data_IF_562077454140
#
_entry.id   IF_562077454140
#
_cell.length_a   1.000
_cell.length_b   1.000
_cell.length_c   1.000
_cell.angle_alpha   90.00
_cell.angle_beta   90.00
_cell.angle_gamma   90.00
#
_symmetry.space_group_name_H-M   'P 1'
#
loop_
_entity.id
_entity.type
_entity.pdbx_description
1 polymer ?
#
# COMPACT_ATOMS: atom_id res chain seq x y z
N UNK A 1 -36.39 13.06 17.85
CA UNK A 1 -37.27 11.72 18.35
C UNK A 1 -37.43 10.95 17.10
N UNK A 2 -36.89 10.15 16.16
CA UNK A 2 -37.50 9.49 14.69
C UNK A 2 -37.84 8.49 15.17
N UNK A 3 -39.27 7.90 15.05
CA UNK A 3 -39.97 6.89 15.41
C UNK A 3 -39.16 5.83 14.16
N UNK A 4 -38.83 4.74 14.56
CA UNK A 4 -38.26 3.51 13.97
C UNK A 4 -39.98 2.66 13.44
N UNK A 5 -40.16 2.87 12.23
CA UNK A 5 -41.40 2.41 12.01
C UNK A 5 -41.11 1.88 10.63
N UNK A 6 -40.61 1.93 10.13
CA UNK A 6 -39.78 1.58 8.65
C UNK A 6 -39.05 0.25 8.08
N UNK A 7 -39.26 -0.54 9.34
CA UNK A 7 -38.67 -2.18 9.36
C UNK A 7 -40.23 -2.78 9.09
N UNK A 8 -40.69 -2.74 7.19
CA UNK A 8 -42.42 -3.91 7.76
C UNK A 8 -41.31 -4.69 6.47
N UNK A 9 -40.01 -5.06 6.20
CA UNK A 9 -39.69 -6.11 5.15
C UNK A 9 -38.79 -6.95 5.79
N UNK A 10 -39.74 -8.22 5.97
CA UNK A 10 -38.31 -9.06 6.60
C UNK A 10 -37.04 -9.44 5.82
N UNK A 11 -37.22 -9.03 4.41
CA UNK A 11 -36.77 -9.89 3.43
C UNK A 11 -35.66 -8.98 3.00
N UNK A 12 -35.64 -7.94 3.54
CA UNK A 12 -34.36 -6.75 3.02
C UNK A 12 -33.34 -7.03 3.91
N UNK A 13 -33.73 -7.50 5.24
CA UNK A 13 -32.67 -7.39 6.25
C UNK A 13 -31.59 -8.69 6.11
N UNK A 14 -32.23 -9.67 5.66
CA UNK A 14 -31.45 -10.90 5.24
C UNK A 14 -30.34 -10.54 3.87
N UNK A 15 -30.90 -9.75 2.59
CA UNK A 15 -29.66 -8.96 1.95
C UNK A 15 -28.65 -8.49 2.22
N UNK A 16 -28.65 -7.56 3.60
CA UNK A 16 -27.67 -7.12 4.24
C UNK A 16 -27.09 -8.27 5.24
N UNK A 17 -27.46 -8.92 5.65
CA UNK A 17 -26.48 -10.25 6.13
C UNK A 17 -25.75 -11.11 5.22
N UNK A 18 -26.30 -10.72 4.01
CA UNK A 18 -26.03 -12.11 3.20
C UNK A 18 -24.77 -11.43 1.96
N UNK A 19 -24.65 -9.91 2.30
CA UNK A 19 -23.79 -8.66 1.77
C UNK A 19 -23.79 -8.68 0.06
N UNK A 20 -24.90 -9.15 -0.24
CA UNK A 20 -25.98 -8.80 -1.29
C UNK A 20 -26.48 -7.35 -2.08
N UNK A 21 -26.21 -7.06 -3.15
CA UNK A 21 -26.19 -5.19 -3.34
C UNK A 21 -27.77 -5.81 -4.31
N UNK A 22 -28.57 -4.88 -3.67
CA UNK A 22 -29.73 -4.86 -4.21
C UNK A 22 -30.20 -3.46 -3.99
N UNK A 23 -31.44 -2.93 -5.12
CA UNK A 23 -32.39 -1.95 -5.30
C UNK A 23 -32.69 -1.43 -3.64
N UNK A 24 -33.31 -2.23 -3.45
CA UNK A 24 -33.97 -1.82 -1.45
C UNK A 24 -33.22 -1.65 -0.67
N UNK A 25 -31.73 -2.53 -0.73
CA UNK A 25 -30.51 -2.58 0.05
C UNK A 25 -29.79 -1.08 -0.48
N UNK A 26 -29.53 -0.18 -1.60
CA UNK A 26 -28.89 0.68 -1.80
C UNK A 26 -30.17 1.95 -1.25
N UNK A 27 -31.73 1.62 -1.66
CA UNK A 27 -32.81 3.02 -0.77
C UNK A 27 -32.01 2.98 0.44
N UNK A 28 -32.45 1.93 1.53
CA UNK A 28 -32.16 1.50 3.25
C UNK A 28 -30.82 2.48 3.64
N UNK A 29 -29.53 1.93 2.51
CA UNK A 29 -28.27 2.25 2.67
C UNK A 29 -28.41 3.97 2.86
N UNK A 30 -29.09 4.92 1.55
CA UNK A 30 -28.89 5.91 1.60
C UNK A 30 -29.97 6.60 2.46
N UNK A 31 -31.22 5.92 2.53
CA UNK A 31 -31.99 6.46 3.53
C UNK A 31 -31.09 6.94 5.34
N UNK A 32 -30.67 5.71 5.44
CA UNK A 32 -30.05 5.11 7.12
C UNK A 32 -28.63 5.96 6.85
N UNK A 33 -28.05 6.05 5.82
CA UNK A 33 -26.71 6.77 5.64
C UNK A 33 -26.71 8.10 5.90
N UNK A 34 -26.98 8.40 4.67
CA UNK A 34 -27.79 10.01 4.47
C UNK A 34 -28.59 10.84 4.65
N UNK A 35 -29.67 10.14 5.42
CA UNK A 35 -31.24 10.67 5.88
C UNK A 35 -31.78 11.10 4.71
N UNK A 36 -31.92 10.40 3.41
CA UNK A 36 -32.40 11.10 2.10
C UNK A 36 -32.63 9.68 1.22
N UNK A 37 -33.58 9.93 0.11
CA UNK A 37 -33.71 8.94 -0.62
C UNK A 37 -32.79 9.20 -2.41
N UNK A 38 -32.31 7.80 -2.77
CA UNK A 38 -31.33 8.04 -3.39
C UNK A 38 -32.31 8.39 -5.16
N UNK A 39 -32.05 9.20 -5.73
CA UNK A 39 -32.14 9.40 -7.18
C UNK A 39 -32.23 8.36 -8.16
N UNK A 40 -33.20 8.18 -8.92
CA UNK A 40 -32.91 7.13 -10.27
C UNK A 40 -31.30 7.02 -10.80
N UNK A 41 -30.55 8.27 -10.61
CA UNK A 41 -29.24 8.51 -11.42
C UNK A 41 -28.25 7.62 -10.52
N UNK A 42 -28.23 7.83 -9.32
CA UNK A 42 -27.90 7.46 -8.08
C UNK A 42 -27.63 5.50 -7.94
N UNK A 43 -29.16 5.13 -7.99
CA UNK A 43 -29.71 4.11 -7.84
C UNK A 43 -28.71 2.76 -8.94
N UNK A 44 -29.21 3.70 -10.62
CA UNK A 44 -27.96 2.89 -11.25
C UNK A 44 -26.43 3.24 -11.40
N UNK A 45 -26.10 4.73 -10.88
CA UNK A 45 -24.55 4.38 -10.84
C UNK A 45 -24.28 3.01 -9.57
N UNK A 46 -24.77 2.98 -8.32
CA UNK A 46 -24.39 2.65 -7.63
C UNK A 46 -24.23 0.71 -8.15
N UNK A 47 -25.83 0.13 -8.57
CA UNK A 47 -25.78 -1.07 -9.21
C UNK A 47 -24.85 -1.43 -10.37
N UNK A 48 -24.32 0.11 -11.01
CA UNK A 48 -23.30 -0.64 -12.45
C UNK A 48 -21.87 -0.67 -11.81
N UNK A 49 -21.38 0.37 -10.34
CA UNK A 49 -19.67 0.82 -9.54
C UNK A 49 -20.03 -0.47 -8.79
N UNK A 50 -20.65 -0.66 -7.60
CA UNK A 50 -20.92 -1.27 -6.62
C UNK A 50 -20.61 -2.48 -6.73
N UNK A 51 -19.97 -3.51 -5.02
CA UNK A 51 -19.50 -4.56 -5.57
C UNK A 51 -20.56 -5.52 -4.97
N UNK A 52 -20.73 -5.01 -3.63
CA UNK A 52 -22.10 -5.41 -2.30
C UNK A 52 -22.22 -4.47 -1.70
N UNK A 53 -23.22 -5.02 -0.62
CA UNK A 53 -23.24 -4.07 0.47
C UNK A 53 -22.82 -3.21 1.04
N UNK A 54 -21.57 -4.01 1.37
CA UNK A 54 -20.37 -3.03 2.67
C UNK A 54 -19.65 -2.03 1.55
N UNK A 55 -19.11 -2.54 0.28
CA UNK A 55 -18.56 -1.53 -0.58
C UNK A 55 -19.41 -0.38 -0.63
N UNK A 56 -20.80 -0.59 -0.69
CA UNK A 56 -21.93 0.56 -0.79
C UNK A 56 -21.98 1.66 0.72
N UNK A 57 -22.05 0.82 1.46
CA UNK A 57 -21.63 1.42 2.96
C UNK A 57 -20.64 2.08 3.41
N UNK A 58 -19.68 1.68 2.76
CA UNK A 58 -17.96 2.86 2.82
C UNK A 58 -17.91 3.72 2.15
N UNK A 59 -18.99 3.58 0.62
CA UNK A 59 -18.99 4.92 -0.54
C UNK A 59 -19.77 5.82 0.11
N UNK A 60 -20.74 5.23 0.99
CA UNK A 60 -21.48 6.75 1.38
C UNK A 60 -21.18 7.19 2.59
N UNK A 61 -20.38 6.54 3.76
CA UNK A 61 -19.83 6.85 4.66
C UNK A 61 -18.67 7.81 4.60
N UNK A 62 -18.06 7.68 3.76
CA UNK A 62 -16.89 8.53 2.68
C UNK A 62 -17.54 9.87 2.01
N UNK A 63 -18.70 10.00 1.74
CA UNK A 63 -19.17 10.64 0.62
C UNK A 63 -18.98 11.75 1.45
N UNK A 64 -18.86 13.49 0.81
CA UNK A 64 -18.56 14.12 0.90
C UNK A 64 -20.03 14.99 1.74
N UNK A 65 -21.39 14.63 1.17
CA UNK A 65 -22.37 14.41 1.75
C UNK A 65 -22.63 14.18 3.47
N UNK A 66 -22.28 12.73 3.23
CA UNK A 66 -22.12 12.27 4.82
C UNK A 66 -21.41 12.88 5.76
N UNK A 67 -19.89 13.75 4.97
CA UNK A 67 -19.11 14.13 5.89
C UNK A 67 -20.00 15.51 6.24
N UNK A 68 -20.19 16.50 5.76
CA UNK A 68 -21.24 17.63 6.08
C UNK A 68 -22.24 17.90 6.70
N UNK A 69 -23.14 16.24 6.71
CA UNK A 69 -24.22 16.43 7.57
C UNK A 69 -23.56 15.97 8.77
N UNK A 70 -22.48 15.25 9.34
CA UNK A 70 -22.35 14.68 10.12
C UNK A 70 -20.86 15.19 10.60
N UNK A 71 -19.85 16.09 10.82
CA UNK A 71 -18.99 17.19 11.31
C UNK A 71 -18.67 15.98 12.43
N UNK A 72 -19.64 15.65 13.11
CA UNK A 72 -19.23 15.50 14.65
C UNK A 72 -18.73 13.74 14.30
N UNK A 73 -18.83 12.94 13.63
CA UNK A 73 -18.24 11.69 12.79
C UNK A 73 -16.91 11.86 12.93
N UNK A 74 -16.43 13.14 11.85
CA UNK A 74 -15.54 13.49 10.63
C UNK A 74 -14.59 13.77 12.55
N UNK A 75 -14.40 14.47 13.29
CA UNK A 75 -14.20 15.02 14.22
C UNK A 75 -13.64 13.93 15.63
N UNK A 76 -14.53 12.99 16.07
CA UNK A 76 -14.25 11.71 16.86
C UNK A 76 -13.39 10.97 16.57
N UNK A 77 -12.91 10.61 15.30
CA UNK A 77 -11.90 9.30 14.66
C UNK A 77 -10.99 10.34 14.66
N UNK A 78 -9.69 10.03 15.83
CA UNK A 78 -8.51 11.09 15.50
C UNK A 78 -7.92 10.45 14.50
N UNK A 79 -8.01 9.18 13.55
CA UNK A 79 -7.13 8.44 13.26
C UNK A 79 -7.81 7.98 12.21
N UNK A 80 -9.82 8.26 11.71
CA UNK A 80 -9.78 7.31 10.61
C UNK A 80 -9.36 6.34 9.88
N UNK A 81 -8.61 5.47 10.98
CA UNK A 81 -8.48 4.14 10.61
C UNK A 81 -10.19 2.86 10.85
N UNK A 82 -9.67 2.01 9.94
CA UNK A 82 -10.58 0.78 9.88
C UNK A 82 -10.04 -0.55 9.90
N UNK A 83 -9.98 -1.73 10.28
CA UNK A 83 -9.48 -2.99 9.87
C UNK A 83 -10.46 -3.45 8.92
N UNK A 84 -9.86 -3.63 7.58
CA UNK A 84 -10.12 -4.54 6.85
C UNK A 84 -9.87 -5.85 6.77
N UNK A 85 -10.72 -7.13 6.47
CA UNK A 85 -10.04 -8.21 6.51
C UNK A 85 -10.15 -8.65 4.98
N UNK A 86 -8.55 -8.63 4.60
CA UNK A 86 -7.89 -8.99 3.12
C UNK A 86 -7.86 -10.62 3.23
N UNK A 87 -7.62 -10.93 1.84
CA UNK A 87 -7.15 -12.19 1.44
C UNK A 87 -6.73 -13.20 2.71
N UNK A 88 -7.03 -14.68 2.62
CA UNK A 88 -6.38 -15.29 3.39
C UNK A 88 -6.70 -15.55 4.80
N UNK A 89 -8.03 -14.45 5.49
CA UNK A 89 -8.52 -14.29 6.63
C UNK A 89 -7.46 -13.59 7.62
N UNK A 90 -6.59 -12.66 6.84
CA UNK A 90 -5.69 -11.64 6.98
C UNK A 90 -6.06 -10.26 7.41
N UNK A 91 -6.17 -9.30 8.63
CA UNK A 91 -6.85 -8.17 9.14
C UNK A 91 -5.54 -7.32 8.96
N UNK A 92 -6.00 -5.91 8.41
CA UNK A 92 -5.07 -5.00 8.31
C UNK A 92 -5.86 -3.72 8.52
N UNK A 93 -5.32 -2.87 9.41
CA UNK A 93 -5.74 -1.18 9.23
C UNK A 93 -5.39 -0.64 8.00
N UNK A 94 -6.45 0.11 7.46
CA UNK A 94 -6.51 1.03 6.77
C UNK A 94 -7.21 2.31 7.23
N UNK A 95 -6.92 3.32 6.24
CA UNK A 95 -6.70 5.12 6.65
C UNK A 95 -7.89 5.67 5.27
N UNK A 96 -9.55 5.34 5.74
CA UNK A 96 -10.70 5.58 5.54
C UNK A 96 -10.63 7.28 4.65
N UNK A 97 -9.30 7.93 5.00
CA UNK A 97 -8.80 9.44 4.31
C UNK A 97 -8.20 9.10 3.42
N UNK A 98 -7.70 7.88 3.09
CA UNK A 98 -6.81 7.70 2.17
C UNK A 98 -7.34 6.96 0.92
N UNK A 99 -7.64 8.15 -0.37
CA UNK A 99 -8.13 7.78 -1.79
C UNK A 99 -7.62 6.65 -2.83
N UNK A 100 -6.61 6.26 -2.60
CA UNK A 100 -5.47 6.06 -3.41
C UNK A 100 -5.39 4.02 -2.55
N UNK A 101 -4.49 3.99 -1.86
CA UNK A 101 -4.04 2.85 -1.45
C UNK A 101 -4.84 2.57 -0.54
N UNK A 102 -5.68 2.73 0.35
CA UNK A 102 -6.66 2.19 1.24
C UNK A 102 -7.54 1.90 0.74
N UNK A 103 -8.39 2.54 -0.35
CA UNK A 103 -9.69 2.83 -1.34
C UNK A 103 -9.26 1.31 -1.88
N UNK A 104 -7.83 1.34 -2.79
CA UNK A 104 -7.91 -0.15 -3.64
C UNK A 104 -8.07 -1.30 -2.49
N UNK A 105 -7.50 -1.26 -1.46
CA UNK A 105 -7.13 -2.58 -0.73
C UNK A 105 -8.49 -3.04 -0.42
N UNK A 106 -9.51 -1.61 0.10
CA UNK A 106 -10.67 -2.08 0.56
C UNK A 106 -11.32 -2.30 -0.72
N UNK A 107 -11.63 -2.61 -1.60
CA UNK A 107 -12.28 -2.84 -2.99
C UNK A 107 -11.43 -4.11 -3.67
N UNK A 108 -10.73 -5.22 -2.68
CA UNK A 108 -9.87 -6.09 -2.90
C UNK A 108 -9.31 -6.00 -4.48
N UNK A 109 -8.50 -4.92 -4.55
CA UNK A 109 -8.39 -4.57 -6.44
C UNK A 109 -6.91 -3.77 -5.96
N UNK A 110 -5.94 -4.14 -4.77
CA UNK A 110 -5.01 -3.26 -5.07
C UNK A 110 -3.73 -4.27 -5.70
N UNK A 111 -3.12 -4.26 -6.30
CA UNK A 111 -1.77 -4.38 -7.01
C UNK A 111 -1.67 -6.31 -6.92
N UNK A 112 -2.90 -6.60 -8.00
CA UNK A 112 -3.34 -7.59 -7.89
C UNK A 112 -2.33 -8.92 -8.76
N UNK A 113 -1.75 -8.59 -9.67
CA UNK A 113 -0.20 -9.16 -10.37
C UNK A 113 0.38 -9.18 -9.70
N UNK A 114 1.02 -8.23 -8.66
CA UNK A 114 2.55 -8.18 -8.09
C UNK A 114 1.46 -9.21 -6.56
N UNK A 115 0.59 -8.94 -5.80
CA UNK A 115 0.25 -9.79 -4.89
C UNK A 115 0.16 -11.23 -5.31
N UNK A 116 -0.09 -11.86 -6.57
CA UNK A 116 -0.24 -12.80 -7.14
C UNK A 116 1.25 -13.39 -7.45
N UNK A 117 2.27 -12.68 -8.37
CA UNK A 117 3.25 -13.17 -8.39
C UNK A 117 4.24 -13.52 -6.66
N UNK A 118 4.02 -12.43 -5.82
CA UNK A 118 4.30 -12.94 -4.18
C UNK A 118 4.45 -13.40 -4.04
N UNK A 119 2.79 -14.47 -3.94
CA UNK A 119 2.53 -15.55 -3.40
C UNK A 119 3.29 -16.86 -3.98
N UNK A 120 2.99 -16.83 -5.18
CA UNK A 120 3.78 -17.91 -6.00
C UNK A 120 5.77 -18.14 -6.13
N UNK A 121 6.31 -17.24 -5.16
CA UNK A 121 7.36 -16.65 -5.61
C UNK A 121 7.77 -17.20 -4.14
N UNK A 122 7.50 -16.71 -2.79
CA UNK A 122 7.82 -16.32 -1.52
C UNK A 122 6.94 -17.54 -0.69
N UNK A 123 7.95 -18.22 -0.39
CA UNK A 123 8.29 -19.89 0.49
C UNK A 123 8.29 -19.59 2.10
N UNK A 124 7.93 -20.46 2.70
CA UNK A 124 7.90 -20.39 4.01
C UNK A 124 8.97 -20.56 4.67
N UNK A 125 9.97 -20.19 5.49
CA UNK A 125 10.86 -19.96 6.23
C UNK A 125 11.80 -19.03 5.45
N UNK A 126 11.26 -18.26 4.68
CA UNK A 126 12.13 -17.34 4.16
C UNK A 126 12.09 -16.03 4.47
N UNK A 127 13.50 -15.25 4.21
CA UNK A 127 13.24 -14.06 4.34
C UNK A 127 13.13 -12.32 4.04
N UNK A 128 11.82 -12.03 4.10
CA UNK A 128 11.78 -11.37 3.22
C UNK A 128 11.96 -9.57 3.78
N UNK A 129 12.44 -8.47 3.00
CA UNK A 129 12.32 -6.91 3.20
C UNK A 129 11.01 -6.46 2.60
N UNK A 130 10.36 -5.48 3.02
CA UNK A 130 9.46 -4.12 1.95
C UNK A 130 9.86 -3.59 2.54
N UNK A 131 10.49 -2.73 1.29
CA UNK A 131 11.23 -1.33 1.37
C UNK A 131 10.54 -0.29 0.97
N UNK A 132 9.85 0.68 1.10
CA UNK A 132 8.44 1.27 1.45
C UNK A 132 7.11 1.08 1.78
N UNK A 133 7.29 0.48 3.04
CA UNK A 133 6.00 -0.53 3.55
C UNK A 133 4.71 -0.03 3.23
N UNK A 134 4.52 1.47 3.94
CA UNK A 134 3.43 2.02 3.64
C UNK A 134 2.46 1.55 4.68
N UNK A 135 0.94 1.39 4.52
CA UNK A 135 0.28 0.74 5.22
C UNK A 135 0.58 -0.73 5.73
N UNK A 136 1.45 -1.17 4.96
CA UNK A 136 1.57 -2.38 5.35
C UNK A 136 1.14 -4.27 4.84
N UNK A 137 0.82 -3.57 3.42
CA UNK A 137 -0.03 -4.39 2.87
C UNK A 137 1.12 -5.74 2.38
N UNK A 138 2.06 -5.12 1.90
CA UNK A 138 3.00 -6.50 1.53
C UNK A 138 3.37 -6.70 3.18
N UNK A 139 3.93 -6.19 3.43
CA UNK A 139 4.40 -6.66 4.93
C UNK A 139 3.65 -7.67 5.71
N UNK A 140 2.51 -7.46 5.92
CA UNK A 140 1.02 -8.60 6.36
C UNK A 140 1.04 -9.56 5.53
N UNK A 141 1.26 -10.08 4.02
CA UNK A 141 0.81 -10.50 3.48
C UNK A 141 2.00 -11.49 3.54
N UNK A 142 3.50 -10.80 2.79
CA UNK A 142 4.66 -11.57 3.33
C UNK A 142 4.77 -12.67 4.31
N UNK A 143 4.92 -11.34 5.71
CA UNK A 143 4.48 -12.48 6.84
C UNK A 143 3.90 -13.30 7.06
N UNK A 144 2.93 -13.45 5.98
CA UNK A 144 1.41 -14.29 6.56
C UNK A 144 2.57 -15.69 5.46
N UNK A 145 2.54 -15.60 4.36
CA UNK A 145 3.54 -16.48 3.48
C UNK A 145 4.70 -17.30 4.71
N UNK A 146 5.91 -16.58 4.80
CA UNK A 146 7.15 -16.92 5.49
C UNK A 146 6.70 -17.89 6.52
N UNK A 147 5.33 -17.60 7.07
CA UNK A 147 4.92 -18.50 8.55
C UNK A 147 6.04 -18.58 9.70
N UNK A 148 5.56 -18.96 10.67
CA UNK A 148 6.26 -19.45 12.10
C UNK A 148 7.62 -18.64 11.72
N UNK A 149 8.54 -19.09 11.09
CA UNK A 149 9.57 -19.62 11.49
C UNK A 149 10.56 -18.43 10.15
N UNK A 150 10.22 -17.76 9.16
CA UNK A 150 10.24 -16.95 8.50
C UNK A 150 10.52 -15.52 8.91
N UNK A 151 11.19 -14.84 8.49
CA UNK A 151 11.22 -13.19 8.74
C UNK A 151 10.74 -12.20 8.04
N UNK A 152 10.09 -11.27 8.31
CA UNK A 152 10.14 -9.78 7.24
C UNK A 152 10.13 -8.81 8.03
N UNK A 153 11.18 -8.12 7.37
CA UNK A 153 11.70 -6.63 7.75
C UNK A 153 11.23 -5.38 6.98
N UNK A 154 10.34 -4.50 7.45
CA UNK A 154 9.41 -3.59 6.97
C UNK A 154 9.70 -2.44 7.31
N UNK A 155 9.99 -1.25 6.05
CA UNK A 155 10.82 0.14 6.36
C UNK A 155 10.16 0.69 6.23
N UNK A 156 9.37 2.03 6.81
CA UNK A 156 8.88 2.94 6.17
C UNK A 156 8.74 4.33 7.40
N UNK A 157 9.04 5.36 6.01
CA UNK A 157 9.70 6.69 6.98
C UNK A 157 8.62 7.22 7.70
N UNK A 158 7.33 7.19 6.88
CA UNK A 158 5.95 7.67 8.14
C UNK A 158 5.94 6.74 9.19
N UNK A 159 5.95 7.36 10.65
CA UNK A 159 5.38 6.58 12.01
C UNK A 159 3.83 6.59 11.41
N UNK A 160 3.06 7.11 11.15
CA UNK A 160 1.86 6.93 11.27
C UNK A 160 1.38 5.51 10.82
N UNK A 161 2.71 5.64 9.05
CA UNK A 161 2.28 4.26 8.38
C UNK A 161 3.12 2.62 9.33
N UNK A 162 4.12 3.17 9.57
CA UNK A 162 5.07 2.31 10.67
C UNK A 162 3.86 1.93 11.38
N UNK A 163 3.26 2.47 12.59
CA UNK A 163 2.61 2.17 12.72
C UNK A 163 1.24 1.51 13.10
N UNK A 164 0.81 1.94 11.86
CA UNK A 164 -0.43 0.61 10.67
C UNK A 164 0.00 -0.48 10.44
N UNK A 165 1.09 -0.94 10.47
CA UNK A 165 2.02 -1.97 10.29
C UNK A 165 2.24 -3.08 11.25
N UNK A 166 2.73 -2.16 12.34
CA UNK A 166 2.57 -3.13 13.79
C UNK A 166 1.31 -3.36 14.40
N UNK A 167 0.48 -2.24 13.97
CA UNK A 167 -0.97 -2.35 14.70
C UNK A 167 -1.62 -3.51 13.88
N UNK A 168 -1.58 -4.00 12.12
CA UNK A 168 -1.43 -5.12 11.44
C UNK A 168 -1.23 -6.32 11.61
N UNK A 169 -0.21 -6.30 12.36
CA UNK A 169 0.81 -7.14 12.78
C UNK A 169 0.15 -7.35 13.86
N UNK A 170 -0.19 -7.01 15.05
CA UNK A 170 -0.31 -7.53 16.04
C UNK A 170 -1.70 -8.21 15.99
N UNK A 171 -2.84 -7.47 15.17
CA UNK A 171 -4.00 -8.07 15.12
C UNK A 171 -4.23 -9.21 14.64
N UNK A 172 -3.00 -9.92 13.52
CA UNK A 172 -2.89 -10.84 13.22
C UNK A 172 -2.07 -12.12 14.22
N UNK A 173 -1.58 -11.18 15.18
CA UNK A 173 -1.24 -12.03 16.57
C UNK A 173 0.36 -12.51 15.79
N UNK A 174 1.17 -11.95 14.80
CA UNK A 174 2.59 -11.46 14.40
C UNK A 174 3.91 -11.11 15.35
N UNK A 175 4.48 -12.54 15.04
CA UNK A 175 5.77 -11.86 15.86
C UNK A 175 7.13 -11.75 15.95
N UNK A 176 6.98 -12.13 14.23
CA UNK A 176 8.51 -11.95 13.71
C UNK A 176 8.03 -11.45 11.99
N UNK A 177 7.38 -9.78 12.46
CA UNK A 177 7.88 -8.86 11.63
C UNK A 177 8.76 -7.76 12.29
N UNK A 178 9.49 -7.00 12.16
CA UNK A 178 10.03 -5.86 12.36
C UNK A 178 10.08 -4.66 11.74
N UNK A 179 9.60 -3.71 12.30
CA UNK A 179 8.95 -2.42 11.48
C UNK A 179 9.82 -1.27 11.73
N UNK A 180 10.87 -1.02 10.84
CA UNK A 180 11.47 0.05 11.27
C UNK A 180 11.24 2.22 10.70
N UNK A 181 11.27 2.84 11.39
CA UNK A 181 10.36 3.74 11.19
C UNK A 181 11.63 4.65 10.47
N UNK A 182 12.50 4.20 9.28
CA UNK A 182 13.52 5.05 8.37
C UNK A 182 13.32 4.28 6.80
N UNK A 183 14.32 5.27 6.35
CA UNK A 183 14.60 4.97 4.83
C UNK A 183 15.08 4.12 4.82
N UNK A 184 15.09 3.24 4.01
CA UNK A 184 16.87 2.57 3.35
C UNK A 184 17.38 3.26 2.14
N UNK A 185 18.61 3.26 2.11
CA UNK A 185 19.35 3.69 0.95
C UNK A 185 20.72 3.49 0.90
N UNK A 186 21.99 4.06 0.90
CA UNK A 186 23.25 4.43 1.10
C UNK A 186 23.69 5.51 1.58
N UNK A 187 25.01 5.59 2.11
CA UNK A 187 25.41 6.76 2.52
C UNK A 187 25.57 8.03 1.99
N UNK A 188 25.70 8.14 1.03
CA UNK A 188 24.94 9.74 0.38
C UNK A 188 23.71 9.48 0.25
N UNK A 189 22.75 8.89 0.34
CA UNK A 189 21.29 9.40 0.08
C UNK A 189 20.48 10.43 0.99
N UNK A 190 20.06 11.65 0.47
CA UNK A 190 19.62 12.39 1.10
C UNK A 190 18.80 12.37 2.28
N UNK A 191 18.84 12.93 3.42
CA UNK A 191 18.19 12.20 4.90
C UNK A 191 17.19 13.09 5.54
N UNK A 192 16.53 13.37 4.64
CA UNK A 192 15.01 14.15 4.46
C UNK A 192 14.11 13.53 3.48
N UNK A 193 12.74 13.58 4.18
CA UNK A 193 11.72 13.22 2.81
C UNK A 193 10.57 14.57 2.85
N UNK A 194 9.71 14.51 2.22
CA UNK A 194 8.89 15.60 2.03
C UNK A 194 7.76 14.49 1.76
N UNK A 195 6.92 15.01 3.61
CA UNK A 195 5.32 14.30 3.71
C UNK A 195 4.57 15.18 3.32
N UNK A 196 3.65 14.39 2.24
CA UNK A 196 2.67 15.23 1.82
C UNK A 196 1.76 15.45 2.69
N UNK A 197 0.99 16.51 2.73
CA UNK A 197 0.13 17.13 3.32
C UNK A 197 -1.25 16.21 3.28
N UNK A 198 -1.73 15.57 4.28
CA UNK A 198 -2.77 14.39 3.94
C UNK A 198 -4.06 14.90 3.99
N UNK A 199 -3.96 15.68 4.04
CA UNK A 199 -5.79 16.44 4.45
C UNK A 199 -5.52 17.41 3.03
N UNK A 200 -5.02 17.85 1.84
CA UNK A 200 -4.80 18.34 0.65
C UNK A 200 -4.77 17.45 -0.16
N UNK A 201 -4.31 16.57 0.10
CA UNK A 201 -3.92 15.24 -1.48
C UNK A 201 -4.68 14.08 -0.78
N UNK A 202 -5.77 13.63 -1.96
CA UNK A 202 -5.90 12.01 -2.07
C UNK A 202 -5.30 11.05 -1.79
N UNK A 203 -3.98 11.21 -2.87
CA UNK A 203 -3.11 10.01 -2.83
C UNK A 203 -1.57 10.43 -1.76
N UNK A 204 -1.32 9.65 -0.71
CA UNK A 204 -0.76 8.85 -0.07
C UNK A 204 0.95 8.54 -0.21
N UNK A 205 1.02 7.86 -1.14
CA UNK A 205 2.42 7.06 -1.81
C UNK A 205 3.18 8.40 -2.17
N UNK A 206 2.75 9.21 -2.53
CA UNK A 206 3.86 10.15 -2.97
C UNK A 206 5.36 11.03 -2.10
N UNK A 207 5.62 10.24 -0.82
CA UNK A 207 6.67 10.62 -0.01
C UNK A 207 7.57 9.88 -0.55
N UNK A 208 9.12 10.95 -0.82
CA UNK A 208 9.85 10.48 -1.52
C UNK A 208 11.01 11.39 -0.75
N UNK A 209 12.30 10.83 -0.95
CA UNK A 209 13.59 11.89 -0.56
C UNK A 209 13.91 12.88 -0.70
N UNK A 210 14.41 13.68 -0.18
CA UNK A 210 14.71 15.26 -0.91
C UNK A 210 15.54 15.86 -0.51
N UNK A 211 16.57 16.50 -1.13
CA UNK A 211 17.67 17.13 -0.33
C UNK A 211 17.78 18.26 0.97
N UNK A 212 17.87 18.51 1.43
CA UNK A 212 17.52 19.51 2.88
C UNK A 212 17.14 20.76 1.87
N UNK A 213 18.09 21.27 1.28
CA UNK A 213 17.49 22.80 0.75
C UNK A 213 16.64 22.63 -0.70
N UNK A 214 16.25 21.53 -1.08
CA UNK A 214 15.26 21.76 -1.67
C UNK A 214 14.05 22.39 -1.94
N UNK A 215 13.50 22.79 -2.57
CA UNK A 215 12.22 24.05 -2.55
C UNK A 215 11.05 22.86 -2.52
N UNK A 216 10.35 22.93 -1.44
CA UNK A 216 9.01 22.25 -1.75
C UNK A 216 7.72 23.10 -1.44
N UNK A 217 6.75 21.97 -2.09
CA UNK A 217 5.30 23.26 -1.98
C UNK A 217 4.96 23.42 -0.64
N UNK A 218 3.82 24.52 -0.75
CA UNK A 218 3.84 25.23 0.72
C UNK A 218 2.77 24.28 1.43
N UNK A 219 2.29 22.55 0.73
CA UNK A 219 1.54 22.44 1.17
C UNK A 219 2.25 20.70 2.19
N UNK A 220 3.20 21.09 1.81
CA UNK A 220 4.17 19.66 2.04
C UNK A 220 5.10 20.38 3.58
N UNK A 221 5.43 19.08 4.03
CA UNK A 221 6.12 19.02 4.86
C UNK A 221 7.66 18.18 4.79
N UNK A 222 8.52 19.44 5.33
CA UNK A 222 9.85 18.06 5.12
C UNK A 222 10.41 17.25 6.71
N UNK A 223 10.40 16.24 7.00
CA UNK A 223 10.89 15.82 7.56
C UNK A 223 12.36 15.21 7.67
N UNK A 224 13.25 15.15 8.99
CA UNK A 224 14.40 14.32 8.77
C UNK A 224 14.01 12.83 9.09
N UNK A 225 14.51 12.10 8.31
CA UNK A 225 14.40 10.31 8.71
C UNK A 225 16.52 9.86 8.84
N UNK A 226 15.80 8.48 9.10
CA UNK A 226 17.38 7.75 9.30
C UNK A 226 17.47 7.00 8.38
N UNK A 227 18.28 6.96 7.61
CA UNK A 227 18.78 6.61 6.11
C UNK A 227 19.65 4.96 6.81
N UNK A 228 18.81 3.64 6.56
CA UNK A 228 19.68 2.68 7.04
C UNK A 228 19.92 1.84 5.70
N UNK A 229 21.24 1.45 5.92
CA UNK A 229 21.64 0.68 5.03
C UNK A 229 21.46 -0.85 4.82
N UNK A 230 21.06 -1.15 3.87
CA UNK A 230 21.14 -2.79 3.84
C UNK A 230 21.97 -3.47 4.16
N UNK A 231 23.24 -3.30 4.04
CA UNK A 231 24.69 -3.72 3.48
C UNK A 231 25.02 -3.92 5.30
N UNK A 232 24.98 -2.81 5.80
CA UNK A 232 25.46 -2.91 7.76
C UNK A 232 24.45 -3.49 8.43
N UNK A 233 23.20 -4.17 8.05
CA UNK A 233 22.14 -4.09 8.80
C UNK A 233 22.09 -5.71 8.30
N UNK A 234 22.74 -6.43 7.30
CA UNK A 234 22.60 -7.39 7.46
C UNK A 234 23.22 -8.68 6.89
N UNK A 235 24.27 -8.30 7.35
CA UNK A 235 26.13 -8.88 7.33
C UNK A 235 25.67 -10.18 6.89
N UNK A 236 25.31 -10.45 7.86
CA UNK A 236 25.42 -12.52 7.80
C UNK A 236 24.29 -13.04 7.80
N UNK A 237 23.05 -11.98 7.05
CA UNK A 237 21.65 -12.81 6.80
C UNK A 237 21.16 -13.13 5.78
N UNK A 238 20.88 -14.15 5.25
CA UNK A 238 20.15 -14.50 3.92
C UNK A 238 18.88 -13.57 3.63
N UNK A 239 18.62 -12.80 2.38
CA UNK A 239 17.63 -12.20 2.16
C UNK A 239 16.99 -13.00 1.31
N UNK A 240 16.02 -13.67 0.94
CA UNK A 240 15.34 -13.98 0.15
C UNK A 240 14.14 -13.09 -0.94
N UNK A 241 13.69 -12.78 -0.68
CA UNK A 241 12.70 -11.78 -1.13
C UNK A 241 12.80 -10.18 -0.80
N UNK A 242 12.74 -8.91 -2.14
CA UNK A 242 12.67 -7.59 -1.46
C UNK A 242 11.38 -7.06 -2.56
N UNK A 243 10.61 -6.26 -1.82
CA UNK A 243 9.68 -5.73 -2.17
C UNK A 243 9.98 -4.86 -2.18
N UNK A 244 10.03 -3.73 -3.15
CA UNK A 244 11.10 -2.47 -3.36
C UNK A 244 10.05 -1.22 -3.94
N UNK A 245 9.43 -0.13 -3.08
CA UNK A 245 9.05 0.57 -4.00
C UNK A 245 9.11 1.82 -2.80
N UNK A 246 9.94 3.06 -3.16
CA UNK A 246 10.66 3.53 -2.37
C UNK A 246 10.60 5.09 -2.94
N UNK A 247 9.71 5.31 -3.91
CA UNK A 247 9.11 6.23 -5.08
C UNK A 247 10.42 7.19 -5.21
N UNK A 248 11.35 6.44 -6.26
CA UNK A 248 12.17 7.18 -7.11
C UNK A 248 13.90 6.82 -6.24
N UNK A 249 14.03 6.14 -4.79
CA UNK A 249 14.93 6.25 -4.21
C UNK A 249 15.81 4.29 -4.31
N UNK A 250 15.30 3.61 -5.41
CA UNK A 250 15.58 2.83 -5.58
C UNK A 250 17.17 2.05 -5.95
N UNK A 251 17.51 3.61 -6.65
CA UNK A 251 19.35 3.89 -7.12
C UNK A 251 19.89 3.85 -5.74
N UNK A 252 19.65 4.26 -4.89
CA UNK A 252 20.40 4.84 -3.48
C UNK A 252 19.85 3.40 -2.97
N UNK A 253 18.97 2.25 -2.89
CA UNK A 253 18.72 1.50 -1.95
C UNK A 253 19.96 0.05 -2.83
N UNK A 254 19.58 -0.06 -4.22
CA UNK A 254 20.85 -0.92 -4.53
C UNK A 254 22.13 -0.50 -4.43
N UNK A 255 22.65 1.07 -4.38
CA UNK A 255 24.05 1.17 -3.09
C UNK A 255 24.27 0.99 -2.07
N UNK A 256 23.26 1.45 -1.43
CA UNK A 256 23.40 0.77 0.13
C UNK A 256 23.05 -0.93 0.13
N UNK A 257 22.80 -2.01 -0.76
CA UNK A 257 22.34 -2.99 -0.84
C UNK A 257 23.76 -4.30 -1.63
N UNK A 258 24.41 -3.57 -2.00
CA UNK A 258 25.59 -3.70 -3.04
C UNK A 258 26.15 -5.77 -2.94
N UNK A 259 26.71 -5.38 -1.92
CA UNK A 259 27.08 -6.72 -1.43
C UNK A 259 26.19 -8.04 -0.88
N UNK A 260 24.70 -7.80 -0.30
CA UNK A 260 24.08 -8.52 0.09
C UNK A 260 23.08 -8.92 -1.09
N UNK A 261 23.11 -8.06 -1.81
CA UNK A 261 22.55 -8.66 -3.82
C UNK A 261 23.24 -9.23 -4.72
N UNK A 262 24.86 -9.42 -4.37
CA UNK A 262 25.96 -9.75 -5.23
C UNK A 262 25.89 -11.36 -4.24
N UNK A 263 26.18 -11.44 -2.92
CA UNK A 263 25.87 -12.31 -2.18
C UNK A 263 24.57 -13.50 -2.14
N UNK A 264 23.86 -12.91 -2.17
CA UNK A 264 22.35 -13.60 -1.90
C UNK A 264 21.65 -13.99 -3.51
N UNK A 265 21.65 -12.79 -3.94
CA UNK A 265 20.42 -12.83 -5.15
C UNK A 265 19.09 -13.06 -4.86
N UNK A 266 18.83 -11.99 -3.71
CA UNK A 266 17.17 -12.05 -3.47
C UNK A 266 16.16 -11.62 -4.66
N UNK A 267 15.12 -12.48 -4.93
CA UNK A 267 14.15 -11.59 -6.09
C UNK A 267 13.75 -10.12 -5.69
N UNK A 268 13.87 -9.28 -6.54
CA UNK A 268 13.74 -8.20 -6.19
C UNK A 268 11.70 -7.96 -7.38
N UNK A 269 10.87 -7.73 -6.40
CA UNK A 269 9.79 -6.86 -6.75
C UNK A 269 9.88 -5.69 -7.00
N UNK A 270 9.69 -4.69 -7.95
CA UNK A 270 10.03 -3.29 -7.56
C UNK A 270 9.05 -2.38 -8.76
N UNK A 271 8.72 -1.25 -8.02
CA UNK A 271 7.83 -0.68 -8.65
C UNK A 271 8.84 0.82 -9.78
N UNK A 272 8.93 0.94 -10.78
CA UNK A 272 9.77 2.16 -10.99
C UNK A 272 8.89 2.82 -12.00
N UNK A 273 9.07 4.42 -11.32
CA UNK A 273 8.79 5.73 -11.91
C UNK A 273 9.68 6.30 -12.47
N UNK A 274 9.65 6.49 -13.85
CA UNK A 274 10.70 7.10 -14.25
C UNK A 274 10.19 8.69 -13.83
N UNK A 275 9.59 9.29 -13.75
CA UNK A 275 9.77 10.99 -12.87
C UNK A 275 10.37 10.66 -11.60
N UNK A 276 9.72 9.97 -11.05
CA UNK A 276 10.23 10.45 -9.66
C UNK A 276 11.84 9.73 -9.77
N UNK A 277 12.24 8.51 -10.35
CA UNK A 277 13.49 8.41 -10.57
C UNK A 277 14.61 9.64 -11.05
N UNK A 278 13.79 10.19 -12.24
CA UNK A 278 14.44 11.75 -12.25
C UNK A 278 14.75 12.38 -11.17
N UNK A 279 13.62 12.88 -10.70
CA UNK A 279 12.89 13.70 -9.37
C UNK A 279 14.07 13.73 -8.37
N UNK A 280 14.39 12.31 -7.64
CA UNK A 280 14.93 12.00 -6.38
C UNK A 280 16.51 11.23 -6.88
N UNK A 281 16.91 10.56 -7.22
CA UNK A 281 17.83 9.55 -7.57
C UNK A 281 18.94 10.20 -9.06
N UNK A 282 18.28 11.74 -10.05
CA UNK A 282 18.55 11.91 -11.01
C UNK A 282 18.83 11.17 -11.84
N UNK A 283 18.16 9.40 -11.77
CA UNK A 283 19.06 8.46 -12.34
C UNK A 283 17.49 7.89 -13.70
N UNK A 284 17.54 7.32 -15.23
CA UNK A 284 17.14 6.87 -15.62
C UNK A 284 16.23 5.32 -15.39
N UNK A 285 15.14 5.04 -16.43
CA UNK A 285 14.60 3.86 -15.65
C UNK A 285 16.13 2.61 -16.57
N UNK A 286 16.81 2.94 -17.33
CA UNK A 286 17.72 2.25 -18.25
C UNK A 286 18.81 2.31 -17.60
N UNK A 287 19.00 3.02 -16.69
CA UNK A 287 20.23 3.52 -15.96
C UNK A 287 20.38 2.50 -14.59
N UNK A 288 18.88 2.30 -14.25
CA UNK A 288 18.30 1.97 -13.31
C UNK A 288 18.48 -0.20 -13.41
N UNK A 289 17.79 -0.14 -14.21
CA UNK A 289 17.95 -1.28 -14.79
C UNK A 289 19.25 -2.17 -14.85
N UNK A 290 20.63 -1.21 -15.70
CA UNK A 290 21.68 -1.34 -16.03
C UNK A 290 22.61 -1.58 -14.91
N UNK A 291 22.13 -0.80 -13.24
CA UNK A 291 22.90 -1.30 -12.15
C UNK A 291 22.61 -2.43 -11.85
N UNK A 292 21.46 -3.05 -12.16
CA UNK A 292 21.02 -4.63 -11.34
C UNK A 292 21.67 -5.66 -12.72
N UNK A 293 21.61 -5.43 -13.57
CA UNK A 293 21.89 -6.09 -14.57
C UNK A 293 23.95 -6.28 -14.84
N UNK A 294 24.68 -5.26 -14.00
CA UNK A 294 26.20 -5.45 -14.09
C UNK A 294 26.17 -6.30 -12.98
N UNK A 295 25.30 -6.66 -11.88
CA UNK A 295 25.25 -7.61 -11.10
C UNK A 295 24.72 -9.05 -10.87
N UNK A 296 24.41 -9.41 -12.55
CA UNK A 296 23.89 -10.44 -12.41
C UNK A 296 22.77 -10.46 -12.69
N UNK A 297 22.04 -9.67 -12.71
CA UNK A 297 20.00 -9.87 -12.32
C UNK A 297 19.66 -9.46 -13.79
N UNK A 298 18.37 -9.91 -14.33
CA UNK A 298 17.92 -9.65 -15.33
C UNK A 298 16.62 -9.25 -15.36
N UNK A 299 15.83 -8.16 -15.15
CA UNK A 299 14.53 -7.61 -15.51
C UNK A 299 13.53 -8.63 -16.12
N UNK A 300 12.18 -8.21 -15.68
CA UNK A 300 11.30 -8.63 -16.14
C UNK A 300 9.89 -7.85 -15.53
N UNK A 301 9.08 -7.73 -17.22
CA UNK A 301 7.48 -7.38 -16.72
C UNK A 301 7.02 -8.42 -16.21
N UNK A 302 6.65 -7.82 -15.34
CA UNK A 302 4.96 -8.79 -14.73
C UNK A 302 3.83 -8.55 -15.45
N UNK A 303 3.22 -9.81 -15.85
CA UNK A 303 1.58 -10.02 -16.62
C UNK A 303 0.94 -11.20 -16.12
N UNK A 304 0.22 -10.84 -15.09
CA UNK A 304 -0.79 -12.03 -14.62
C UNK A 304 -0.25 -12.86 -13.83
N UNK A 305 0.46 -12.00 -12.83
CA UNK A 305 1.30 -12.95 -11.38
C UNK A 305 2.33 -13.22 -12.30
N UNK A 306 3.04 -13.70 -13.18
CA UNK A 306 3.78 -14.17 -13.79
C UNK A 306 5.37 -13.13 -15.11
N UNK A 307 6.42 -14.04 -14.34
CA UNK A 307 7.29 -13.05 -15.02
C UNK A 307 7.12 -13.30 -17.22
N UNK A 308 7.20 -12.19 -17.53
CA UNK A 308 6.52 -12.52 -19.03
C UNK A 308 7.99 -11.57 -20.00
N UNK A 309 8.00 -10.13 -20.14
CA UNK A 309 9.52 -9.97 -20.94
C UNK A 309 10.72 -9.68 -20.69
N UNK A 310 11.43 -10.02 -20.49
CA UNK A 310 13.03 -9.38 -20.04
C UNK A 310 13.25 -8.14 -21.19
N UNK A 311 13.52 -7.25 -20.23
CA UNK A 311 13.49 -5.58 -20.44
C UNK A 311 14.70 -5.06 -19.64
N UNK A 312 14.80 -3.98 -20.67
CA UNK A 312 16.11 -3.26 -20.06
C UNK A 312 15.98 -1.77 -20.25
N UNK A 313 14.95 -1.34 -20.02
CA UNK A 313 13.87 -0.02 -19.90
C UNK A 313 12.64 -0.20 -20.16
N UNK A 314 12.21 0.62 -19.17
CA UNK A 314 10.45 0.37 -19.04
C UNK A 314 9.56 1.42 -20.16
N UNK A 315 8.48 1.21 -20.70
CA UNK A 315 8.04 1.72 -21.67
C UNK A 315 6.87 2.55 -21.28
N UNK A 316 6.27 2.64 -19.84
CA UNK A 316 5.48 3.14 -19.24
C UNK A 316 6.10 4.25 -17.84
N UNK A 317 5.24 5.08 -17.63
CA UNK A 317 5.72 6.39 -16.83
C UNK A 317 6.22 5.61 -15.34
N UNK A 318 4.92 4.73 -15.08
CA UNK A 318 5.21 3.43 -13.76
C UNK A 318 4.73 1.86 -14.13
N UNK A 319 5.57 1.32 -13.73
CA UNK A 319 5.82 -0.24 -14.28
C UNK A 319 6.45 -1.05 -12.93
N UNK A 320 5.69 -1.91 -12.86
CA UNK A 320 5.87 -2.83 -11.73
C UNK A 320 6.72 -4.13 -12.60
N UNK A 321 7.98 -4.27 -11.89
CA UNK A 321 9.21 -4.86 -12.50
C UNK A 321 9.92 -6.27 -11.78
N UNK A 322 10.22 -7.34 -12.20
CA UNK A 322 10.87 -8.41 -11.52
C UNK A 322 12.57 -8.48 -11.52
N UNK A 323 13.01 -8.16 -10.64
CA UNK A 323 14.50 -8.77 -10.69
C UNK A 323 15.52 -9.91 -10.61
N UNK A 324 15.38 -11.03 -11.27
CA UNK A 324 15.76 -11.97 -10.75
C UNK A 324 16.90 -12.35 -11.23
N UNK A 325 17.73 -12.79 -10.64
CA UNK A 325 19.13 -13.47 -11.61
C UNK A 325 19.66 -14.92 -11.96
#
# INVERSE_FOLDING_TARGET
>A
MFKFSLFKNKDSHKDWINNKLTINGIIEAFCVILGRYPSEEEINEKIATIKDSNHLRIQLLWSQEFQEKNPEFSLNYKENLLIKEIKDDLRMYVDLSDKAISHSIINDNYELDETKYLKNTLKENQVALDLGGNIGYYSILMRHIVGGKGMVFAFEPIEKFANMIKMSANENGFKNIYVYTACVGSKDSPKNVIQVDFNLTPNRGGTHLVEKNASIPIYHERKEVEVITIDEMFQDKKIDFIKMDVEGAEPFVIDGAINLLKKHHPTILSEVHREQLQKVSKCTSKEFIKKLENIGYKCYRLKSGKLAQCIHETRSDIENVVFSA
#
